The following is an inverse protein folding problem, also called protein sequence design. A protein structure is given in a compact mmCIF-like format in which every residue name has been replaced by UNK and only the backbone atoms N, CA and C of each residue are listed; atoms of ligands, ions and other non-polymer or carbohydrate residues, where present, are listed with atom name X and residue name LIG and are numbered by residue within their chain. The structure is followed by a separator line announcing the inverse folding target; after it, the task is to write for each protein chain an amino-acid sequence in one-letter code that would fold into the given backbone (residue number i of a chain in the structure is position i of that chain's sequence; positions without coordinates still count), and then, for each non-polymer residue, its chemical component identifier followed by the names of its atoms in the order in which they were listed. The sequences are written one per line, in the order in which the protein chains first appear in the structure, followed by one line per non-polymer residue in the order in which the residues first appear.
data_IF_567161116083
#
_entry.id   IF_567161116083
#
_cell.length_a   1.000
_cell.length_b   1.000
_cell.length_c   1.000
_cell.angle_alpha   90.00
_cell.angle_beta   90.00
_cell.angle_gamma   90.00
#
_symmetry.space_group_name_H-M   'P 1'
#
loop_
_entity.id
_entity.type
_entity.pdbx_description
1 polymer ?
#
# COMPACT_ATOMS: atom_id res chain seq x y z
N UNK A 1 -22.42 40.82 -10.29
CA UNK A 1 -22.74 39.00 -9.78
C UNK A 1 -21.83 38.49 -9.57
N UNK A 2 -21.57 37.68 -8.69
CA UNK A 2 -20.34 37.34 -8.34
C UNK A 2 -20.88 35.67 -8.49
N UNK A 3 -20.08 34.90 -9.44
CA UNK A 3 -20.31 33.53 -9.35
C UNK A 3 -20.00 32.80 -8.04
N UNK A 4 -20.28 31.97 -7.48
CA UNK A 4 -20.09 31.26 -6.56
C UNK A 4 -19.48 29.94 -7.53
N UNK A 5 -17.93 29.84 -6.98
CA UNK A 5 -17.27 28.40 -7.14
C UNK A 5 -18.04 27.42 -6.24
N UNK A 6 -18.28 26.46 -7.02
CA UNK A 6 -19.07 25.04 -6.30
C UNK A 6 -18.05 24.41 -5.67
N UNK A 7 -18.61 24.28 -4.39
CA UNK A 7 -17.75 23.15 -3.28
C UNK A 7 -17.15 21.85 -3.70
N UNK A 8 -17.36 21.61 -5.14
CA UNK A 8 -17.57 20.25 -4.99
C UNK A 8 -15.94 19.80 -5.09
N UNK A 9 -15.38 20.54 -5.92
CA UNK A 9 -14.11 19.60 -6.04
C UNK A 9 -13.10 19.85 -4.66
N UNK A 10 -13.53 20.89 -3.82
CA UNK A 10 -12.91 21.26 -2.47
C UNK A 10 -13.55 19.86 -1.37
N UNK A 11 -14.45 19.54 -1.89
CA UNK A 11 -14.83 18.33 -0.88
C UNK A 11 -14.54 17.41 -1.37
N UNK A 12 -14.27 16.70 -2.69
CA UNK A 12 -13.64 15.53 -3.57
C UNK A 12 -12.17 15.54 -3.02
N UNK A 13 -11.59 16.36 -2.89
CA UNK A 13 -9.88 16.61 -2.26
C UNK A 13 -9.78 16.28 -0.89
N UNK A 14 -10.66 16.79 0.05
CA UNK A 14 -10.89 16.97 1.46
C UNK A 14 -11.33 15.14 1.65
N UNK A 15 -12.32 14.86 1.09
CA UNK A 15 -12.88 13.17 0.79
C UNK A 15 -11.18 12.41 0.54
N UNK A 16 -10.66 12.70 -0.34
CA UNK A 16 -8.84 12.28 -0.57
C UNK A 16 -8.23 11.90 0.09
N UNK A 17 -7.78 13.26 1.08
CA UNK A 17 -6.92 13.27 1.92
C UNK A 17 -7.47 12.79 3.36
N UNK A 18 -8.98 12.76 3.31
CA UNK A 18 -9.21 12.15 5.14
C UNK A 18 -9.06 10.18 4.64
N UNK A 19 -9.19 9.93 3.87
CA UNK A 19 -8.97 8.10 3.51
C UNK A 19 -7.96 7.80 3.63
N UNK A 20 -6.89 8.39 3.80
CA UNK A 20 -5.59 8.05 3.99
C UNK A 20 -5.18 8.54 5.37
N UNK A 21 -4.33 7.62 6.52
CA UNK A 21 -4.04 8.27 7.35
C UNK A 21 -1.87 8.38 7.34
N UNK A 22 -1.49 9.21 7.45
CA UNK A 22 -0.30 9.57 7.09
C UNK A 22 0.59 9.20 8.57
N UNK A 23 1.09 7.93 8.49
CA UNK A 23 1.35 7.23 10.08
C UNK A 23 2.63 7.78 9.67
N UNK A 24 2.90 8.58 10.74
CA UNK A 24 4.49 9.22 11.30
C UNK A 24 5.77 8.30 11.24
N UNK A 25 7.06 8.54 10.33
CA UNK A 25 8.22 7.31 10.15
C UNK A 25 8.39 7.32 11.68
N UNK A 26 8.66 7.83 13.05
CA UNK A 26 8.66 7.44 14.17
C UNK A 26 7.88 6.27 15.04
N UNK A 27 6.61 6.60 14.70
CA UNK A 27 5.36 5.47 14.54
C UNK A 27 5.62 4.24 14.45
N UNK A 28 5.74 4.07 13.21
CA UNK A 28 6.32 3.13 12.39
C UNK A 28 7.56 2.52 12.82
N UNK A 29 8.63 3.43 13.38
CA UNK A 29 10.11 2.84 13.78
C UNK A 29 9.70 1.98 15.04
N UNK A 30 8.99 2.45 15.68
CA UNK A 30 8.31 2.05 17.38
C UNK A 30 7.34 0.70 17.29
N UNK A 31 6.92 0.50 16.31
CA UNK A 31 5.85 -0.55 15.67
C UNK A 31 6.70 -1.57 15.32
N UNK A 32 7.63 -1.31 14.35
CA UNK A 32 8.49 -2.13 13.39
C UNK A 32 9.63 -2.86 14.58
N UNK A 33 10.15 -2.22 15.33
CA UNK A 33 10.73 -2.69 16.56
C UNK A 33 10.48 -4.02 17.10
N UNK A 34 9.40 -4.31 17.38
CA UNK A 34 8.91 -5.79 17.96
C UNK A 34 8.68 -7.15 16.96
N UNK A 35 8.67 -6.71 15.35
CA UNK A 35 8.72 -7.37 14.48
C UNK A 35 10.13 -7.67 13.33
N UNK A 36 10.95 -7.47 13.82
CA UNK A 36 12.12 -7.18 13.34
C UNK A 36 12.59 -8.61 12.53
N UNK A 37 12.69 -9.60 13.18
CA UNK A 37 12.92 -10.95 12.85
C UNK A 37 11.76 -11.59 12.19
N UNK A 38 10.49 -10.96 11.88
CA UNK A 38 9.51 -11.52 10.87
C UNK A 38 10.28 -11.28 9.50
N UNK A 39 11.18 -10.48 9.14
CA UNK A 39 11.39 -9.85 8.01
C UNK A 39 12.42 -10.48 7.38
N UNK A 40 13.49 -11.29 7.91
CA UNK A 40 14.67 -11.76 7.51
C UNK A 40 14.28 -12.85 6.57
N UNK A 41 15.05 -12.64 5.40
CA UNK A 41 14.85 -13.04 4.10
C UNK A 41 13.62 -13.28 3.41
N UNK A 42 12.93 -12.24 3.73
CA UNK A 42 11.61 -12.02 2.93
C UNK A 42 11.54 -11.01 1.69
N UNK A 43 10.67 -11.05 1.59
CA UNK A 43 9.98 -9.79 0.25
C UNK A 43 8.70 -9.07 0.84
N UNK A 44 9.41 -8.17 1.17
CA UNK A 44 8.23 -7.24 2.07
C UNK A 44 7.40 -6.39 0.54
N UNK A 45 6.12 -6.37 0.63
CA UNK A 45 5.49 -5.44 -0.55
C UNK A 45 4.74 -4.19 -0.19
N UNK A 46 4.98 -2.98 -0.23
CA UNK A 46 3.85 -2.00 0.74
C UNK A 46 3.27 -1.53 -0.62
N UNK A 47 2.13 -1.82 -1.08
CA UNK A 47 1.47 -2.55 -1.98
C UNK A 47 0.66 -0.19 -1.71
N UNK A 48 -0.19 0.18 -2.33
CA UNK A 48 -1.22 1.18 -2.13
C UNK A 48 -0.47 2.37 -2.00
N UNK A 49 1.46 2.57 -1.61
CA UNK A 49 2.11 3.24 -1.26
C UNK A 49 2.95 4.21 -2.09
N UNK A 50 2.92 5.27 -2.59
CA UNK A 50 3.66 5.93 -3.65
C UNK A 50 5.14 5.92 -2.75
N UNK A 51 6.31 5.07 -3.09
CA UNK A 51 7.48 5.50 -2.47
C UNK A 51 8.33 6.62 -2.32
N UNK A 52 8.13 7.79 -3.06
CA UNK A 52 8.44 8.67 -2.47
C UNK A 52 8.22 9.96 -0.95
N UNK A 53 6.55 9.44 -1.04
CA UNK A 53 6.32 9.79 -0.07
C UNK A 53 5.54 9.14 1.13
N UNK A 54 5.71 7.44 1.01
CA UNK A 54 5.82 6.46 1.69
C UNK A 54 6.78 6.27 2.83
N UNK A 55 6.33 6.55 4.40
CA UNK A 55 7.09 6.18 5.35
C UNK A 55 7.36 4.63 5.72
N UNK A 56 6.55 3.99 5.32
CA UNK A 56 6.26 2.25 5.12
C UNK A 56 7.99 1.86 4.39
N UNK A 57 8.02 3.02 2.75
CA UNK A 57 8.65 1.94 2.33
C UNK A 57 9.94 2.79 2.43
N UNK A 58 10.56 4.17 3.14
CA UNK A 58 11.63 4.49 3.80
C UNK A 58 11.60 3.82 4.88
N UNK A 59 10.89 3.60 5.52
CA UNK A 59 11.27 2.69 6.67
C UNK A 59 12.02 1.53 6.44
N UNK A 60 11.81 0.37 5.28
CA UNK A 60 12.13 -0.77 5.06
C UNK A 60 13.00 -0.75 4.10
N UNK A 61 13.26 0.45 3.30
CA UNK A 61 14.76 0.73 2.64
C UNK A 61 15.94 1.04 3.51
N UNK A 62 15.77 2.02 4.08
CA UNK A 62 16.50 2.65 5.46
C UNK A 62 17.40 1.58 5.90
N UNK A 63 16.45 0.44 6.53
CA UNK A 63 16.53 -0.80 7.32
C UNK A 63 16.60 -2.00 6.62
N UNK A 64 16.82 -2.16 5.28
CA UNK A 64 16.62 -3.21 4.66
C UNK A 64 17.80 -4.30 5.05
N UNK A 65 19.50 -3.53 5.00
CA UNK A 65 20.58 -4.40 5.53
C UNK A 65 19.87 -4.97 6.75
N UNK A 66 20.09 -4.06 8.28
CA UNK A 66 19.28 -4.65 9.34
C UNK A 66 18.49 -4.95 9.43
N UNK A 67 17.45 -5.51 8.56
CA UNK A 67 16.25 -6.47 8.99
C UNK A 67 16.82 -7.08 7.85
N UNK A 68 17.55 -7.78 7.19
CA UNK A 68 17.99 -8.87 6.41
C UNK A 68 16.93 -9.08 5.25
N UNK A 69 16.33 -8.42 4.44
CA UNK A 69 15.14 -8.38 3.87
C UNK A 69 16.42 -8.81 2.43
N UNK A 70 15.21 -9.83 1.97
CA UNK A 70 15.56 -10.25 0.37
C UNK A 70 15.52 -9.77 -0.76
N UNK A 71 14.02 -8.89 -0.57
CA UNK A 71 13.70 -7.99 -1.87
C UNK A 71 12.30 -6.98 -0.93
N UNK A 72 12.15 -5.58 -1.59
CA UNK A 72 11.53 -4.77 -0.91
C UNK A 72 10.90 -3.71 -2.48
N UNK A 73 9.36 -3.93 -2.53
CA UNK A 73 8.39 -3.83 -3.45
C UNK A 73 7.72 -2.34 -2.92
N UNK A 74 7.44 -1.81 -4.00
CA UNK A 74 6.20 -0.80 -3.84
C UNK A 74 5.46 -0.58 -4.74
N UNK A 75 4.49 -0.37 -4.96
CA UNK A 75 3.54 -0.07 -5.78
C UNK A 75 2.29 1.32 -5.50
N UNK A 76 2.40 1.95 -6.53
CA UNK A 76 1.36 3.17 -6.53
C UNK A 76 0.04 3.37 -7.08
N UNK A 77 -0.88 3.89 -6.94
CA UNK A 77 -1.86 3.88 -7.83
C UNK A 77 -2.49 5.64 -8.29
N UNK A 78 -2.58 5.65 -9.52
CA UNK A 78 -2.71 6.87 -9.89
C UNK A 78 -4.19 6.91 -10.77
N UNK A 79 -4.76 7.87 -10.04
CA UNK A 79 -6.34 7.92 -10.39
C UNK A 79 -6.63 8.46 -11.70
N UNK A 80 -7.30 8.02 -12.24
CA UNK A 80 -7.79 8.50 -13.74
C UNK A 80 -8.20 9.28 -13.70
N UNK A 81 -7.90 10.33 -14.00
CA UNK A 81 -8.89 11.93 -13.90
C UNK A 81 -8.87 12.01 -15.50
N UNK A 82 -10.15 11.18 -15.88
CA UNK A 82 -10.41 11.61 -17.54
C UNK A 82 -10.59 13.30 -17.22
N UNK A 83 -9.85 14.27 -17.11
CA UNK A 83 -9.29 15.60 -17.86
C UNK A 83 -10.14 15.34 -19.26
N UNK A 84 -11.45 15.82 -19.19
CA UNK A 84 -12.09 16.14 -20.90
C UNK A 84 -11.56 16.94 -21.76
N UNK A 85 -10.38 17.43 -21.44
CA UNK A 85 -9.86 18.70 -21.83
C UNK A 85 -8.53 18.39 -22.77
N UNK A 86 -7.85 17.09 -22.20
CA UNK A 86 -6.37 17.15 -22.61
C UNK A 86 -6.11 14.89 -22.59
N UNK A 87 -5.96 15.23 -23.90
CA UNK A 87 -5.72 13.75 -24.34
C UNK A 87 -4.26 13.78 -24.15
N UNK A 88 -3.60 14.19 -23.18
CA UNK A 88 -2.39 13.72 -22.87
C UNK A 88 -2.11 12.63 -22.28
N UNK A 89 -1.66 11.31 -22.62
CA UNK A 89 -1.19 10.85 -21.70
C UNK A 89 -1.91 10.17 -20.39
N UNK A 90 -2.61 9.27 -19.86
CA UNK A 90 -3.31 8.82 -19.06
C UNK A 90 -2.18 8.11 -18.17
N UNK A 91 -1.78 9.49 -17.13
CA UNK A 91 -1.06 8.92 -16.32
C UNK A 91 -1.34 7.20 -15.45
N UNK A 92 -0.23 6.44 -15.61
CA UNK A 92 -0.35 5.15 -15.60
C UNK A 92 0.29 5.22 -13.67
N UNK A 93 -0.09 3.66 -13.48
CA UNK A 93 0.61 3.19 -11.87
C UNK A 93 1.44 3.05 -11.99
N UNK A 94 2.51 2.90 -10.65
CA UNK A 94 4.05 2.44 -11.11
C UNK A 94 4.53 1.78 -10.01
N UNK A 95 5.52 0.74 -10.07
CA UNK A 95 5.85 0.13 -8.85
C UNK A 95 7.45 0.31 -9.10
N UNK A 96 7.98 -0.34 -7.92
CA UNK A 96 9.96 -0.24 -7.73
C UNK A 96 9.77 -1.57 -7.13
N UNK A 97 10.98 -1.95 -7.08
CA UNK A 97 11.31 -3.48 -6.75
C UNK A 97 12.88 -2.78 -6.67
N UNK A 98 13.13 -3.16 -4.81
CA UNK A 98 15.07 -3.28 -4.60
C UNK A 98 15.24 -4.43 -3.95
N UNK A 99 16.75 -4.42 -4.07
CA UNK A 99 17.34 -5.45 -3.56
C UNK A 99 18.88 -4.60 -2.44
N UNK A 100 19.86 -5.58 -2.48
CA UNK A 100 21.05 -5.61 -2.00
C UNK A 100 21.71 -4.18 -2.69
N UNK A 101 21.20 -4.45 -4.41
CA UNK A 101 22.64 -3.44 -4.75
C UNK A 101 22.05 -2.24 -4.97
N UNK A 102 20.39 -1.80 -4.63
CA UNK A 102 19.52 -0.84 -4.97
C UNK A 102 20.36 0.34 -3.56
N UNK A 103 20.31 -0.32 -2.83
CA UNK A 103 20.71 0.38 -1.21
C UNK A 103 21.46 1.56 -1.10
N UNK A 104 22.54 1.56 -1.76
CA UNK A 104 23.84 2.81 -1.75
C UNK A 104 22.80 3.92 -2.39
N UNK A 105 21.60 3.76 -3.28
CA UNK A 105 21.27 4.92 -4.34
C UNK A 105 20.59 5.32 -3.22
N UNK A 106 20.06 6.37 -3.86
CA UNK A 106 18.78 7.59 -2.99
C UNK A 106 17.93 7.40 -3.79
N UNK A 107 17.14 7.50 -2.92
CA UNK A 107 15.79 7.13 -2.58
C UNK A 107 14.96 7.45 -4.18
N UNK A 108 15.63 9.05 -4.08
CA UNK A 108 15.54 9.72 -5.26
C UNK A 108 15.21 9.39 -6.97
N UNK A 109 16.61 8.57 -6.76
CA UNK A 109 17.24 7.81 -7.80
C UNK A 109 17.04 6.59 -8.39
N UNK A 110 15.93 5.80 -7.67
CA UNK A 110 15.43 4.82 -7.95
C UNK A 110 14.73 4.68 -9.21
N UNK A 111 14.52 3.31 -9.93
CA UNK A 111 14.25 3.33 -11.05
C UNK A 111 12.71 3.19 -11.05
N UNK A 112 12.18 3.65 -11.26
CA UNK A 112 10.40 3.17 -11.44
C UNK A 112 9.95 2.51 -12.55
N UNK A 113 9.20 1.31 -12.57
CA UNK A 113 8.64 0.52 -13.94
C UNK A 113 7.82 1.14 -13.89
N UNK A 114 6.75 1.24 -15.24
CA UNK A 114 5.33 1.89 -15.21
C UNK A 114 4.74 0.49 -15.33
N UNK A 115 3.64 0.38 -15.11
CA UNK A 115 2.24 -0.14 -14.91
C UNK A 115 1.78 0.00 -16.37
N UNK A 116 0.92 -1.16 -16.80
CA UNK A 116 -0.25 -0.58 -17.97
C UNK A 116 -1.13 -0.10 -17.79
N UNK A 117 -1.35 -0.42 -16.65
CA UNK A 117 -2.84 -0.10 -15.72
C UNK A 117 -2.63 1.36 -14.59
N UNK A 118 -3.50 1.69 -14.18
CA UNK A 118 -3.04 2.72 -13.34
C UNK A 118 -2.46 2.42 -11.68
N UNK A 119 -2.35 1.26 -11.45
CA UNK A 119 -1.73 0.64 -10.47
C UNK A 119 -2.86 0.23 -8.84
N UNK A 120 -3.99 -0.06 -9.89
CA UNK A 120 -5.34 -0.82 -8.59
C UNK A 120 -4.54 -2.17 -8.28
N UNK A 121 -4.37 -2.19 -6.84
CA UNK A 121 -4.36 -3.25 -6.54
C UNK A 121 -4.73 -4.98 -7.10
N UNK A 122 -6.21 -4.58 -7.21
CA UNK A 122 -6.89 -5.39 -8.00
C UNK A 122 -6.28 -6.00 -9.51
N UNK A 123 -5.51 -5.04 -9.97
CA UNK A 123 -5.08 -5.59 -11.70
C UNK A 123 -4.58 -6.47 -11.12
N UNK A 124 -4.27 -7.32 -12.36
CA UNK A 124 -3.46 -8.81 -12.62
C UNK A 124 -1.94 -8.30 -12.48
N UNK A 125 -1.80 -7.15 -12.61
CA UNK A 125 -0.02 -7.00 -12.85
C UNK A 125 0.25 -6.70 -10.86
N UNK A 126 -0.73 -5.78 -10.33
CA UNK A 126 -0.65 -5.66 -8.78
C UNK A 126 -0.30 -6.68 -8.08
N UNK A 127 -1.38 -7.72 -8.75
CA UNK A 127 -1.64 -9.28 -8.16
C UNK A 127 0.03 -10.02 -8.42
N UNK A 128 0.17 -10.20 -9.44
CA UNK A 128 1.44 -10.42 -9.80
C UNK A 128 2.77 -9.81 -8.60
N UNK A 129 2.87 -8.93 -8.39
CA UNK A 129 3.71 -8.50 -7.48
C UNK A 129 3.41 -8.71 -5.78
N UNK A 130 1.83 -8.58 -5.52
CA UNK A 130 1.51 -9.76 -4.49
C UNK A 130 1.43 -10.75 -4.32
N UNK A 131 1.91 -11.48 -5.55
CA UNK A 131 2.71 -13.43 -5.75
C UNK A 131 4.07 -12.88 -5.33
N UNK A 132 4.58 -12.80 -5.31
CA UNK A 132 6.34 -12.88 -5.04
C UNK A 132 5.69 -12.15 -3.95
N UNK A 133 5.48 -11.34 -3.10
CA UNK A 133 5.86 -11.23 -2.06
C UNK A 133 5.97 -12.29 -0.49
N UNK A 134 6.56 -12.02 0.83
CA UNK A 134 6.07 -12.67 1.79
C UNK A 134 5.26 -11.93 2.50
N UNK A 135 5.32 -10.93 2.63
CA UNK A 135 5.00 -10.04 3.58
C UNK A 135 4.23 -9.24 3.47
N UNK A 136 2.88 -8.26 3.10
CA UNK A 136 2.44 -7.11 3.01
C UNK A 136 2.39 -6.18 4.11
N UNK A 137 2.97 -4.90 3.47
CA UNK A 137 3.21 -4.25 4.93
C UNK A 137 2.30 -2.53 3.86
N UNK A 138 1.32 -2.09 4.53
CA UNK A 138 0.57 -1.19 4.23
C UNK A 138 -0.05 -0.51 4.99
N UNK A 139 -0.95 1.01 4.27
CA UNK A 139 -1.91 1.68 5.12
C UNK A 139 -3.03 2.02 3.50
N UNK A 140 -4.12 0.67 3.25
CA UNK A 140 -5.14 0.94 2.19
C UNK A 140 -5.94 2.08 2.69
N UNK A 141 -6.09 2.70 1.60
CA UNK A 141 -7.92 3.58 1.86
C UNK A 141 -9.01 2.91 2.30
N UNK A 142 -9.52 3.41 3.74
CA UNK A 142 -10.19 2.86 4.05
C UNK A 142 -11.69 2.58 3.82
N UNK A 143 -11.81 3.38 2.32
CA UNK A 143 -12.97 2.66 1.86
C UNK A 143 -12.52 1.67 0.97
N UNK A 144 -11.60 0.80 0.63
CA UNK A 144 -11.12 -0.47 0.01
C UNK A 144 -10.52 -1.03 1.01
N UNK A 145 -10.74 -1.09 2.24
CA UNK A 145 -9.66 -1.86 3.66
C UNK A 145 -10.25 -3.57 3.58
N UNK A 146 -11.44 -3.81 3.31
CA UNK A 146 -12.19 -5.16 3.55
C UNK A 146 -11.35 -5.78 1.94
N UNK A 147 -11.47 -5.23 1.06
CA UNK A 147 -11.36 -5.96 -0.20
C UNK A 147 -9.91 -6.04 -0.40
N UNK A 148 -9.28 -5.07 0.00
CA UNK A 148 -7.55 -5.29 0.29
C UNK A 148 -7.12 -6.73 1.23
N UNK A 149 -7.84 -6.50 2.49
CA UNK A 149 -7.33 -7.72 3.15
C UNK A 149 -8.16 -9.23 2.97
N UNK A 150 -9.29 -8.81 2.13
CA UNK A 150 -9.52 -10.42 1.65
C UNK A 150 -8.85 -10.94 0.65
N UNK A 151 -8.19 -9.83 -0.32
CA UNK A 151 -7.15 -10.50 -1.20
C UNK A 151 -6.01 -10.96 -0.63
N UNK A 152 -5.77 -10.31 0.52
CA UNK A 152 -4.59 -10.82 0.43
C UNK A 152 -4.60 -11.96 1.92
N UNK A 153 -5.47 -12.26 2.32
CA UNK A 153 -6.31 -13.67 2.67
C UNK A 153 -6.02 -14.29 1.92
N UNK A 154 -6.78 -14.27 1.08
CA UNK A 154 -7.08 -15.22 -0.19
C UNK A 154 -5.86 -15.93 -1.35
N UNK A 155 -4.57 -14.92 -1.39
CA UNK A 155 -3.31 -15.64 -1.49
C UNK A 155 -2.27 -15.74 -0.24
N UNK A 156 -2.98 -15.95 0.46
CA UNK A 156 -2.57 -16.29 1.91
C UNK A 156 -0.78 -16.26 2.07
N UNK A 157 -1.19 -14.82 2.33
CA UNK A 157 0.33 -13.73 2.84
C UNK A 157 0.46 -13.24 4.04
N UNK A 158 1.19 -13.34 4.77
CA UNK A 158 1.47 -12.49 5.98
C UNK A 158 0.97 -10.89 5.73
N UNK A 159 0.96 -10.20 6.31
CA UNK A 159 0.10 -8.74 6.73
C UNK A 159 0.67 -8.10 8.02
N UNK A 160 1.20 -7.07 7.41
CA UNK A 160 1.07 -5.60 8.60
C UNK A 160 0.53 -4.70 8.59
N UNK A 161 -0.96 -4.02 8.69
CA UNK A 161 -1.56 -2.95 8.03
C UNK A 161 -2.42 -2.15 9.22
N UNK A 162 -2.17 -0.95 8.65
CA UNK A 162 -2.31 0.01 9.89
C UNK A 162 -3.62 0.50 9.44
N UNK A 163 -4.71 0.15 10.30
CA UNK A 163 -6.10 0.46 10.12
C UNK A 163 -6.89 1.31 10.86
N UNK A 164 -8.15 1.74 10.70
CA UNK A 164 -8.37 2.33 12.09
C UNK A 164 -9.10 1.21 12.86
N UNK A 165 -9.55 0.91 14.11
CA UNK A 165 -10.21 0.13 14.68
C UNK A 165 -11.59 -0.11 14.50
N UNK A 166 -12.10 0.84 13.84
CA UNK A 166 -13.96 0.09 13.94
C UNK A 166 -13.75 -0.48 12.15
N UNK A 167 -12.49 -0.53 11.30
CA UNK A 167 -12.43 -1.98 10.01
C UNK A 167 -11.96 -2.93 10.96
N UNK A 168 -11.77 -3.13 12.04
CA UNK A 168 -11.45 -4.53 12.55
C UNK A 168 -12.35 -5.51 12.91
N UNK A 169 -13.27 -3.90 13.97
CA UNK A 169 -14.72 -5.04 14.13
C UNK A 169 -15.53 -5.37 12.69
N UNK A 170 -15.53 -4.44 11.61
CA UNK A 170 -16.20 -5.29 10.36
C UNK A 170 -15.53 -6.51 10.23
N UNK A 171 -14.17 -6.75 10.27
CA UNK A 171 -13.94 -8.29 9.83
C UNK A 171 -13.71 -9.86 11.10
N UNK A 172 -14.13 -9.27 12.20
CA UNK A 172 -15.17 -9.82 12.83
C UNK A 172 -15.96 -10.69 12.45
N UNK A 173 -16.94 -9.49 11.85
CA UNK A 173 -18.40 -10.18 11.72
C UNK A 173 -18.22 -11.12 10.14
N UNK A 174 -17.14 -10.70 9.40
CA UNK A 174 -17.27 -11.50 8.15
C UNK A 174 -16.14 -12.88 8.31
N UNK A 175 -15.43 -13.06 9.04
CA UNK A 175 -14.84 -14.47 9.14
C UNK A 175 -15.50 -15.27 10.06
N UNK A 176 -15.45 -16.54 9.53
CA UNK A 176 -16.05 -17.41 10.26
C UNK A 176 -15.85 -17.17 11.78
N UNK A 177 -16.16 -17.60 12.73
CA UNK A 177 -15.92 -18.02 14.18
C UNK A 177 -14.81 -19.11 14.26
N UNK A 178 -14.09 -19.03 15.21
CA UNK A 178 -13.22 -20.32 15.28
C UNK A 178 -14.32 -21.39 15.95
N UNK A 179 -15.13 -20.93 16.67
CA UNK A 179 -16.71 -21.70 16.30
C UNK A 179 -17.21 -22.45 15.57
N UNK A 180 -17.37 -21.79 14.62
CA UNK A 180 -17.76 -22.58 12.97
C UNK A 180 -17.05 -23.71 12.48
N UNK A 181 -16.05 -23.46 12.77
CA UNK A 181 -15.02 -24.17 12.37
C UNK A 181 -15.24 -25.51 12.86
N UNK A 182 -15.61 -25.85 14.23
CA UNK A 182 -15.89 -27.31 14.91
C UNK A 182 -17.05 -27.77 14.65
N UNK A 183 -17.72 -27.44 13.67
CA UNK A 183 -19.43 -28.10 13.48
C UNK A 183 -19.53 -28.64 12.01
N UNK A 184 -18.15 -28.83 10.83
CA UNK A 184 -18.24 -29.30 9.92
C UNK A 184 -17.12 -31.26 9.83
#
# INVERSE_FOLDING_TARGET
MARKATNSTLHKAKISKSDEFYTLLEDIERELAFYKDCFHEKTVYCNCDNPKESNFFKYFFKHFKSLGLKKLIASYYVPNTQNLFNESESERGGYIECTLDDIETDIADLSYKTLNGDGDFRSNECISLLKQADIIVTNPPFSLFREHISQIIQYKKDFLIIGNINAITCLLYTSPSPRDRQKS
#
